data_IF_102408091482
#
_entry.id   IF_102408091482
#
_cell.length_a   1.000
_cell.length_b   1.000
_cell.length_c   1.000
_cell.angle_alpha   90.00
_cell.angle_beta   90.00
_cell.angle_gamma   90.00
#
_symmetry.space_group_name_H-M   'P 1'
#
loop_
_entity.id
_entity.type
_entity.pdbx_description
1 polymer ?
#
# COMPACT_ATOMS: atom_id res chain seq x y z
N UNK A 1 -3.55 9.18 11.12
CA UNK A 1 -2.20 10.52 11.55
C UNK A 1 -1.73 10.35 13.04
N UNK A 2 -0.37 10.70 12.76
CA UNK A 2 0.23 10.49 13.76
C UNK A 2 0.73 11.97 14.10
N UNK A 3 0.74 12.99 13.95
CA UNK A 3 1.42 14.40 14.08
C UNK A 3 0.38 15.22 13.18
N UNK A 4 0.46 16.46 13.64
CA UNK A 4 -0.29 17.90 13.15
C UNK A 4 0.08 18.08 11.48
N UNK A 5 -1.03 18.34 10.56
CA UNK A 5 -0.32 18.79 9.01
C UNK A 5 -0.46 19.73 9.07
N UNK A 6 -0.03 21.13 8.52
CA UNK A 6 -0.64 22.37 8.94
C UNK A 6 -0.36 22.95 7.01
N UNK A 7 -1.02 24.02 6.70
CA UNK A 7 -1.25 24.53 5.05
C UNK A 7 0.57 25.11 4.81
N UNK A 8 0.69 24.47 4.07
CA UNK A 8 2.29 25.02 3.27
C UNK A 8 3.45 24.06 3.92
N UNK A 9 2.97 22.84 5.15
CA UNK A 9 3.98 21.41 4.80
C UNK A 9 3.95 20.95 3.90
N UNK A 10 5.63 20.55 3.69
CA UNK A 10 6.18 19.31 2.33
C UNK A 10 6.01 18.27 2.44
N UNK A 11 5.21 17.50 2.33
CA UNK A 11 5.15 16.04 2.51
C UNK A 11 6.31 15.12 1.75
N UNK A 12 6.97 14.41 2.18
CA UNK A 12 7.74 13.02 1.41
C UNK A 12 7.28 12.30 1.90
N UNK A 13 6.54 11.61 0.62
CA UNK A 13 5.81 9.91 0.83
C UNK A 13 7.05 8.75 0.59
N UNK A 14 7.24 7.72 1.20
CA UNK A 14 8.07 6.60 0.61
C UNK A 14 6.71 5.45 0.73
N UNK A 15 6.54 4.91 -0.22
CA UNK A 15 5.91 3.62 -0.26
C UNK A 15 6.89 2.10 0.01
N UNK A 16 6.49 1.63 0.68
CA UNK A 16 6.96 0.20 0.69
C UNK A 16 6.05 -1.04 0.57
N UNK A 17 6.67 -2.18 0.19
CA UNK A 17 5.96 -3.75 0.02
C UNK A 17 6.29 -4.23 1.50
N UNK A 18 5.41 -4.23 2.17
CA UNK A 18 5.63 -4.43 3.41
C UNK A 18 5.07 -6.26 3.44
N UNK A 19 4.22 -7.04 2.55
CA UNK A 19 3.74 -8.07 2.84
C UNK A 19 3.26 -8.56 0.98
N UNK A 20 3.37 -9.54 0.91
CA UNK A 20 3.18 -10.22 -0.34
C UNK A 20 2.58 -11.36 0.25
N UNK A 21 1.35 -11.69 -0.68
CA UNK A 21 0.46 -13.01 -0.13
C UNK A 21 0.11 -13.52 -1.58
N UNK A 22 -0.23 -15.15 -2.07
CA UNK A 22 -1.36 -15.69 -2.44
C UNK A 22 -2.78 -16.01 -2.00
N UNK A 23 -3.35 -16.00 -2.89
CA UNK A 23 -5.06 -16.94 -2.14
C UNK A 23 -5.56 -17.31 -3.83
N UNK A 24 -6.24 -18.53 -3.62
CA UNK A 24 -6.90 -19.21 -4.76
C UNK A 24 -8.72 -18.25 -5.29
N UNK A 25 -7.89 -17.94 -6.78
CA UNK A 25 -9.55 -17.31 -7.21
C UNK A 25 -10.91 -17.73 -7.49
N UNK A 26 -11.84 -17.45 -6.52
CA UNK A 26 -13.27 -18.15 -6.85
C UNK A 26 -13.48 -18.67 -8.50
N UNK A 27 -12.97 -18.16 -9.05
CA UNK A 27 -13.03 -18.30 -10.72
C UNK A 27 -11.77 -19.13 -11.19
N UNK A 28 -11.17 -20.14 -10.70
CA UNK A 28 -9.85 -20.82 -10.83
C UNK A 28 -8.55 -19.51 -11.18
N UNK A 29 -7.35 -19.95 -10.75
CA UNK A 29 -6.54 -19.04 -10.84
C UNK A 29 -6.08 -18.73 -9.58
N UNK A 30 -4.63 -18.10 -9.29
CA UNK A 30 -4.28 -17.64 -8.37
C UNK A 30 -4.73 -15.79 -7.93
N UNK A 31 -4.58 -15.25 -7.02
CA UNK A 31 -4.99 -14.35 -6.61
C UNK A 31 -3.74 -13.42 -6.05
N UNK A 32 -2.74 -12.32 -6.32
CA UNK A 32 -1.58 -11.80 -6.03
C UNK A 32 -1.99 -10.77 -4.83
N UNK A 33 -1.87 -10.64 -3.48
CA UNK A 33 -2.02 -8.94 -2.84
C UNK A 33 -0.57 -8.85 -2.26
N UNK A 34 -0.75 -7.52 -2.69
CA UNK A 34 0.27 -6.52 -2.14
C UNK A 34 0.66 -5.92 -1.27
N UNK A 35 0.54 -5.57 -0.10
CA UNK A 35 0.53 -4.82 1.39
C UNK A 35 1.37 -3.61 0.69
N UNK A 36 1.13 -2.58 0.71
CA UNK A 36 2.01 -1.26 0.70
C UNK A 36 1.36 -0.37 1.51
N UNK A 37 3.00 -0.25 2.55
CA UNK A 37 2.48 0.97 3.52
C UNK A 37 3.19 2.66 3.33
N UNK A 38 2.63 3.29 3.02
CA UNK A 38 2.98 4.99 2.49
C UNK A 38 3.39 5.25 3.70
N UNK A 39 4.62 5.82 4.64
CA UNK A 39 5.17 7.00 5.37
C UNK A 39 5.52 8.36 4.72
N UNK A 40 4.28 9.37 5.58
CA UNK A 40 4.47 10.65 5.21
C UNK A 40 5.32 11.37 6.22
N UNK A 41 6.20 12.45 5.75
CA UNK A 41 7.26 12.38 6.23
C UNK A 41 7.16 14.44 6.12
N UNK A 42 7.78 15.53 7.07
CA UNK A 42 6.69 16.69 6.99
C UNK A 42 8.60 17.21 6.41
N UNK A 43 8.82 18.67 6.37
CA UNK A 43 10.07 19.04 6.05
C UNK A 43 10.77 19.02 6.97
N UNK A 44 10.83 19.04 8.37
CA UNK A 44 11.73 18.79 9.94
C UNK A 44 11.57 16.77 9.89
N UNK A 45 11.23 16.09 8.63
CA UNK A 45 11.49 14.27 9.17
C UNK A 45 10.22 13.84 10.35
N UNK A 46 9.41 14.40 10.49
CA UNK A 46 8.51 14.08 11.21
C UNK A 46 7.45 13.03 10.78
N UNK A 47 7.34 11.85 11.05
CA UNK A 47 6.06 11.34 10.79
C UNK A 47 4.94 11.70 10.91
N UNK A 48 4.04 11.68 9.60
CA UNK A 48 2.71 12.67 10.08
C UNK A 48 1.95 11.78 9.88
N UNK A 49 1.80 10.79 8.65
CA UNK A 49 1.19 9.70 8.49
C UNK A 49 1.77 8.85 8.13
N UNK A 50 0.39 7.53 8.30
CA UNK A 50 1.18 6.00 7.72
C UNK A 50 -0.39 5.80 7.08
N UNK A 51 -0.70 5.16 5.64
CA UNK A 51 -1.33 5.03 5.06
C UNK A 51 -0.99 3.71 4.54
N UNK A 52 -1.98 2.64 4.27
CA UNK A 52 -2.20 1.13 4.29
C UNK A 52 -2.89 0.85 3.07
N UNK A 53 -2.34 -0.14 2.05
CA UNK A 53 -3.20 -0.14 0.68
C UNK A 53 -3.02 -1.77 0.85
N UNK A 54 -3.83 -2.24 0.06
CA UNK A 54 -3.75 -3.75 -0.49
C UNK A 54 -4.05 -3.50 -1.99
N UNK A 55 -3.05 -4.05 -2.57
CA UNK A 55 -3.42 -4.01 -4.23
C UNK A 55 -3.23 -5.45 -4.60
N UNK A 56 -4.71 -5.97 -5.63
CA UNK A 56 -5.04 -7.03 -5.75
C UNK A 56 -4.99 -7.14 -7.15
N UNK A 57 -3.71 -8.27 -7.58
CA UNK A 57 -3.53 -8.97 -8.93
C UNK A 57 -4.34 -10.68 -9.42
N UNK A 58 -5.26 -10.37 -10.35
CA UNK A 58 -6.00 -11.58 -10.53
C UNK A 58 -5.18 -12.13 -11.53
N UNK A 59 -4.81 -13.08 -11.43
CA UNK A 59 -4.73 -14.15 -12.23
C UNK A 59 -5.87 -14.59 -13.20
N UNK A 60 -5.34 -14.92 -14.83
CA UNK A 60 -6.69 -14.86 -16.13
C UNK A 60 -7.03 -16.14 -15.08
N UNK A 61 -8.30 -16.17 -15.84
CA UNK A 61 -9.33 -17.41 -15.85
C UNK A 61 -8.69 -18.56 -16.55
N UNK A 62 -8.20 -19.29 -15.81
CA UNK A 62 -8.13 -20.65 -16.30
C UNK A 62 -9.18 -21.38 -17.49
N UNK A 63 -9.08 -21.10 -18.74
CA UNK A 63 -10.26 -21.91 -19.57
C UNK A 63 -9.74 -23.43 -19.82
N UNK A 64 -10.69 -24.42 -19.66
CA UNK A 64 -10.66 -25.82 -19.98
C UNK A 64 -10.69 -25.52 -21.59
#
# INVERSE_FOLDING_TARGET
FLAPIHAGDVLTAVSTVVDVYEKPGKRGGSMNFAVIETEYRNQGGTLVARARSVSIETGQVVKD
#
